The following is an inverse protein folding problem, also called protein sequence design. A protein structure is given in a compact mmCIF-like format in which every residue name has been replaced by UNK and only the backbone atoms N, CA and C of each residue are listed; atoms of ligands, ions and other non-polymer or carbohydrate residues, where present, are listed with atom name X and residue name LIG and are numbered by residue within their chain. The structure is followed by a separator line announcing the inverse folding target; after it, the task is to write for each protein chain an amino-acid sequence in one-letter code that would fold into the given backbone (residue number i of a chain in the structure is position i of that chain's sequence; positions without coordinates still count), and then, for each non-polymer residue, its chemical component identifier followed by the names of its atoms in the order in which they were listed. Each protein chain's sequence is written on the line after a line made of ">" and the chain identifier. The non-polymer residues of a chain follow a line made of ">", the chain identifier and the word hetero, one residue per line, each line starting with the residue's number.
data_IF_466229479119
#
_entry.id   IF_466229479119
#
_cell.length_a   1.000
_cell.length_b   1.000
_cell.length_c   1.000
_cell.angle_alpha   90.00
_cell.angle_beta   90.00
_cell.angle_gamma   90.00
#
_symmetry.space_group_name_H-M   'P 1'
#
loop_
_entity.id
_entity.type
_entity.pdbx_description
1 polymer ?
#
# COMPACT_ATOMS: atom_id res chain seq x y z
N UNK A 1 31.00 -3.07 70.40
CA UNK A 1 30.80 -4.12 69.19
C UNK A 1 30.54 -3.36 68.43
N UNK A 2 30.69 -3.32 67.13
CA UNK A 2 30.03 -2.08 66.01
C UNK A 2 29.59 -2.77 65.28
N UNK A 3 28.38 -2.53 64.90
CA UNK A 3 27.41 -3.36 63.72
C UNK A 3 27.54 -1.92 62.47
N UNK A 4 28.39 -1.83 61.84
CA UNK A 4 28.19 -0.77 60.47
C UNK A 4 27.39 -1.70 59.73
N UNK A 5 26.48 -0.49 58.99
CA UNK A 5 25.39 -1.34 57.93
C UNK A 5 26.23 -1.19 56.49
N UNK A 6 25.41 -2.75 56.27
CA UNK A 6 25.29 -2.37 54.56
C UNK A 6 23.97 -2.00 53.96
N UNK A 7 24.30 -0.87 53.61
CA UNK A 7 23.05 0.14 52.82
C UNK A 7 24.22 0.96 51.77
N UNK A 8 24.60 0.87 50.89
CA UNK A 8 25.33 1.31 49.97
C UNK A 8 25.47 0.91 48.82
N UNK A 9 25.11 -0.55 48.17
CA UNK A 9 25.06 -0.72 46.63
C UNK A 9 23.80 -0.91 46.42
N UNK A 10 22.20 -0.60 46.49
CA UNK A 10 21.14 -0.97 45.71
C UNK A 10 20.89 0.23 45.43
N UNK A 11 21.47 1.36 45.90
CA UNK A 11 21.03 3.02 45.37
C UNK A 11 21.49 3.10 43.70
N UNK A 12 22.53 2.85 43.15
CA UNK A 12 22.96 2.68 42.02
C UNK A 12 22.75 2.01 40.69
N UNK A 13 22.04 1.01 41.27
CA UNK A 13 21.59 -0.03 40.48
C UNK A 13 20.25 -0.04 39.73
N UNK A 14 19.36 0.66 40.67
CA UNK A 14 18.23 1.36 40.56
C UNK A 14 17.81 2.58 39.51
N UNK A 15 18.93 3.78 40.08
CA UNK A 15 18.67 4.30 38.87
C UNK A 15 19.40 4.24 37.68
N UNK A 16 20.47 3.39 37.60
CA UNK A 16 20.83 3.05 35.98
C UNK A 16 19.48 2.10 35.27
N UNK A 17 18.90 1.49 35.93
CA UNK A 17 17.49 0.91 35.23
C UNK A 17 16.61 2.06 34.94
N UNK A 18 16.12 2.91 36.01
CA UNK A 18 15.24 3.97 35.72
C UNK A 18 15.61 4.81 34.40
N UNK A 19 17.12 4.90 34.44
CA UNK A 19 17.69 5.95 32.82
C UNK A 19 18.13 4.92 31.89
N UNK A 20 17.72 3.43 32.26
CA UNK A 20 17.73 2.78 30.37
C UNK A 20 16.41 2.74 30.39
N UNK A 21 15.77 2.98 31.32
CA UNK A 21 13.63 2.89 30.95
C UNK A 21 13.11 3.98 30.50
N UNK A 22 13.86 5.04 30.77
CA UNK A 22 13.64 6.38 30.24
C UNK A 22 13.99 6.70 28.64
N UNK A 23 15.24 6.28 28.35
CA UNK A 23 15.96 6.35 27.43
C UNK A 23 14.64 4.98 26.13
N UNK A 24 14.20 4.45 26.81
CA UNK A 24 13.27 3.36 25.79
C UNK A 24 12.00 3.91 25.23
N UNK A 25 11.73 5.40 26.56
CA UNK A 25 10.13 5.95 26.10
C UNK A 25 10.26 7.28 25.35
N UNK A 26 11.51 7.49 24.42
CA UNK A 26 11.78 8.38 23.56
C UNK A 26 10.87 7.58 22.48
N UNK A 27 9.34 7.36 22.64
CA UNK A 27 8.84 7.32 20.98
C UNK A 27 9.18 8.78 20.30
N UNK A 28 9.39 8.19 18.91
CA UNK A 28 9.64 9.32 18.15
C UNK A 28 8.49 10.32 17.71
N UNK A 29 9.26 11.28 18.42
CA UNK A 29 7.78 12.27 18.73
C UNK A 29 7.89 12.60 16.46
N UNK A 30 7.29 11.58 15.60
CA UNK A 30 7.27 12.00 14.32
C UNK A 30 6.23 12.94 14.14
N UNK A 31 6.44 14.34 13.68
CA UNK A 31 6.14 15.79 13.28
C UNK A 31 5.55 15.15 12.39
N UNK A 32 3.87 15.36 11.87
CA UNK A 32 3.02 15.87 10.82
C UNK A 32 3.42 16.85 9.98
N UNK A 33 4.04 16.48 8.73
CA UNK A 33 4.01 17.50 8.03
C UNK A 33 3.47 17.59 6.59
N UNK A 34 2.61 18.51 6.25
CA UNK A 34 1.77 18.72 5.13
C UNK A 34 2.66 18.18 3.63
N UNK A 35 2.18 18.10 2.86
CA UNK A 35 3.07 17.80 1.57
C UNK A 35 2.06 18.75 0.76
N UNK A 36 2.52 19.81 0.49
CA UNK A 36 1.86 20.49 -0.91
C UNK A 36 1.86 20.53 -2.15
N UNK A 37 2.31 19.70 -2.29
CA UNK A 37 2.22 18.87 -4.09
C UNK A 37 1.76 18.13 -4.45
N UNK A 38 0.80 17.11 -3.19
CA UNK A 38 0.21 16.45 -3.35
C UNK A 38 -1.26 16.86 -4.33
N UNK A 39 -1.89 15.74 -5.49
CA UNK A 39 -2.42 15.85 -6.56
C UNK A 39 -3.82 16.54 -5.37
N UNK A 40 -3.90 17.60 -5.61
CA UNK A 40 -5.53 18.64 -5.58
C UNK A 40 -6.85 17.40 -6.09
N UNK A 41 -7.30 16.63 -6.01
CA UNK A 41 -7.94 15.75 -6.96
C UNK A 41 -9.41 14.89 -5.98
N UNK A 42 -10.05 14.22 -6.50
CA UNK A 42 -11.20 12.81 -5.82
C UNK A 42 -9.90 12.33 -4.27
N UNK A 43 -11.02 11.73 -3.60
CA UNK A 43 -10.28 10.64 -2.69
C UNK A 43 -9.08 9.75 -3.21
N UNK A 44 -7.83 9.69 -2.50
CA UNK A 44 -7.46 8.56 -2.99
C UNK A 44 -7.49 7.78 -2.43
N UNK A 45 -7.72 6.42 -2.40
CA UNK A 45 -8.17 5.01 -2.55
C UNK A 45 -7.64 3.76 -1.64
N UNK A 46 -6.24 4.49 -2.26
CA UNK A 46 -5.00 3.18 -1.92
C UNK A 46 -3.49 3.92 -2.38
N UNK A 47 -2.60 3.95 -1.68
CA UNK A 47 -0.94 4.07 -1.69
C UNK A 47 -0.34 2.86 -1.72
N UNK A 48 0.94 2.85 -2.14
CA UNK A 48 1.77 2.08 -2.03
C UNK A 48 3.25 2.78 -2.34
N UNK A 49 4.23 2.81 -1.56
CA UNK A 49 6.03 2.90 -1.36
C UNK A 49 6.55 1.59 -1.50
N UNK A 50 7.55 1.39 -2.56
CA UNK A 50 8.32 0.37 -2.49
C UNK A 50 9.67 0.70 -1.60
N UNK A 51 9.78 1.64 -1.39
CA UNK A 51 10.96 2.56 -0.50
C UNK A 51 10.57 4.01 0.19
N UNK A 52 11.38 4.94 0.51
CA UNK A 52 11.08 6.00 0.85
C UNK A 52 10.64 7.23 -0.20
N UNK A 53 11.46 6.82 -1.56
CA UNK A 53 11.34 7.70 -2.50
C UNK A 53 10.26 7.40 -3.83
N UNK A 54 9.97 5.84 -4.04
CA UNK A 54 9.13 5.70 -5.10
C UNK A 54 7.89 5.38 -5.04
N UNK A 55 6.73 5.87 -5.09
CA UNK A 55 5.44 5.35 -4.66
C UNK A 55 4.23 5.60 -5.56
N UNK A 56 3.36 4.83 -5.85
CA UNK A 56 2.40 5.21 -6.45
C UNK A 56 0.69 5.05 -5.83
N UNK A 57 -0.24 6.15 -5.94
CA UNK A 57 -1.37 6.45 -5.08
C UNK A 57 -2.50 6.14 -6.44
N UNK A 58 -3.42 5.99 -6.29
CA UNK A 58 -4.68 5.56 -6.69
C UNK A 58 -5.80 6.22 -6.09
N UNK A 59 -6.64 6.68 -7.00
CA UNK A 59 -8.11 7.24 -6.68
C UNK A 59 -9.71 6.67 -7.79
N UNK A 60 -10.53 7.32 -7.01
CA UNK A 60 -11.78 6.99 -7.54
C UNK A 60 -12.09 7.16 -9.27
N UNK A 61 -12.05 8.63 -9.26
CA UNK A 61 -11.47 8.92 -11.13
C UNK A 61 -11.16 8.42 -12.25
N UNK A 62 -10.71 7.16 -11.48
CA UNK A 62 -9.93 6.59 -12.48
C UNK A 62 -8.11 6.56 -12.51
N UNK A 63 -7.85 7.47 -11.70
CA UNK A 63 -6.24 7.98 -11.58
C UNK A 63 -5.35 6.86 -11.32
N UNK A 64 -3.92 7.21 -11.58
CA UNK A 64 -2.95 6.72 -10.91
C UNK A 64 -2.15 7.66 -11.17
N UNK A 65 -1.48 8.26 -9.92
CA UNK A 65 -0.03 8.78 -10.13
C UNK A 65 1.48 8.15 -9.44
N UNK A 66 2.03 8.73 -9.66
CA UNK A 66 3.66 8.27 -9.23
C UNK A 66 4.20 8.92 -8.92
N UNK A 67 4.78 8.93 -7.63
CA UNK A 67 5.74 9.85 -7.06
C UNK A 67 7.14 9.25 -6.98
N UNK A 68 7.99 9.69 -7.58
CA UNK A 68 9.53 9.59 -7.85
C UNK A 68 10.80 10.34 -6.35
N UNK A 69 10.18 10.77 -5.08
CA UNK A 69 10.91 11.77 -4.46
C UNK A 69 9.84 11.88 -3.22
N UNK A 70 9.54 10.42 -2.38
CA UNK A 70 8.94 10.71 -1.54
C UNK A 70 7.30 11.45 -1.51
N UNK A 71 6.98 12.10 -2.52
CA UNK A 71 5.58 13.18 -2.44
C UNK A 71 5.83 14.25 -2.78
N UNK A 72 7.12 14.18 -2.48
CA UNK A 72 7.77 15.84 -2.57
C UNK A 72 7.18 16.45 -4.41
N UNK A 73 6.73 15.43 -5.45
CA UNK A 73 6.16 15.81 -6.67
C UNK A 73 5.25 14.35 -7.06
N UNK A 74 4.10 14.80 -7.59
CA UNK A 74 3.49 14.07 -8.06
C UNK A 74 3.05 13.87 -9.75
N UNK A 75 3.33 12.76 -10.48
CA UNK A 75 2.56 12.64 -11.96
C UNK A 75 1.81 12.01 -11.86
N UNK A 76 0.83 12.12 -12.95
CA UNK A 76 -0.39 11.22 -13.47
C UNK A 76 0.33 10.72 -14.62
N UNK A 77 0.64 9.17 -14.57
CA UNK A 77 0.79 8.49 -15.20
C UNK A 77 -0.32 7.93 -16.24
N UNK A 78 -1.63 7.60 -15.62
CA UNK A 78 -2.29 6.94 -16.40
C UNK A 78 -4.32 7.14 -16.01
N UNK A 79 -4.86 7.38 -16.66
CA UNK A 79 -6.24 7.99 -16.80
C UNK A 79 -7.49 6.88 -17.15
N UNK A 80 -8.44 6.55 -16.69
CA UNK A 80 -9.50 5.97 -17.40
C UNK A 80 -10.64 6.16 -16.63
N UNK A 81 -11.64 7.04 -17.12
CA UNK A 81 -12.81 7.84 -16.69
C UNK A 81 -13.81 7.14 -16.52
N UNK A 82 -14.06 5.84 -16.56
CA UNK A 82 -14.81 4.91 -16.50
C UNK A 82 -14.74 3.75 -15.58
N UNK A 83 -13.52 4.20 -14.98
CA UNK A 83 -12.78 3.32 -14.04
C UNK A 83 -13.06 3.99 -12.74
N UNK A 84 -13.16 2.97 -11.30
CA UNK A 84 -12.71 3.56 -9.82
C UNK A 84 -11.59 2.73 -9.57
N UNK A 85 -10.52 3.04 -9.05
CA UNK A 85 -9.32 1.95 -8.77
C UNK A 85 -9.57 2.07 -7.32
N UNK A 86 -9.21 1.09 -6.55
CA UNK A 86 -9.77 0.85 -5.59
C UNK A 86 -8.45 0.29 -4.42
N UNK A 87 -7.33 -0.15 -5.10
CA UNK A 87 -6.02 -1.15 -4.52
C UNK A 87 -4.97 -0.42 -5.99
N UNK A 88 -3.88 -0.84 -5.30
CA UNK A 88 -2.53 -0.69 -5.82
C UNK A 88 -1.63 -1.48 -5.94
N UNK A 89 -0.53 -2.70 -5.96
CA UNK A 89 0.08 -3.30 -5.78
C UNK A 89 1.50 -3.29 -6.66
N UNK A 90 2.83 -3.33 -6.45
CA UNK A 90 3.84 -3.58 -7.09
C UNK A 90 4.90 -3.82 -6.51
N UNK A 91 5.72 -5.67 -7.37
CA UNK A 91 6.50 -6.13 -7.16
C UNK A 91 7.86 -5.59 -7.02
N UNK A 92 8.33 -4.67 -7.52
CA UNK A 92 9.11 -3.72 -7.98
C UNK A 92 8.61 -2.45 -9.04
N UNK A 93 9.94 -1.93 -9.08
CA UNK A 93 9.45 -0.78 -9.62
C UNK A 93 9.14 -0.50 -10.91
N UNK A 94 8.96 -1.64 -11.56
CA UNK A 94 8.74 -1.58 -13.21
C UNK A 94 7.43 -2.27 -13.42
N UNK A 95 6.70 -3.52 -12.04
CA UNK A 95 5.95 -4.29 -12.41
C UNK A 95 4.68 -4.30 -11.52
N UNK A 96 3.79 -3.88 -12.06
CA UNK A 96 2.40 -3.70 -10.87
C UNK A 96 1.09 -3.39 -11.30
N UNK A 97 0.30 -3.39 -10.28
CA UNK A 97 -0.88 -4.03 -10.68
C UNK A 97 -1.97 -2.90 -10.02
N UNK A 98 -3.30 -2.80 -10.56
CA UNK A 98 -4.21 -1.71 -9.74
C UNK A 98 -5.64 -2.63 -10.38
N UNK A 99 -6.31 -2.36 -9.15
CA UNK A 99 -7.32 -3.14 -9.06
C UNK A 99 -8.72 -2.05 -9.04
N UNK A 100 -9.58 -2.36 -9.59
CA UNK A 100 -11.05 -1.69 -10.37
C UNK A 100 -12.20 -2.43 -9.15
N UNK A 101 -13.05 -1.25 -8.47
CA UNK A 101 -13.98 -1.55 -8.15
C UNK A 101 -14.94 -2.17 -8.17
N UNK A 102 -15.67 -2.32 -9.99
CA UNK A 102 -16.29 -3.48 -10.68
C UNK A 102 -16.84 -2.21 -11.16
N UNK A 103 -17.92 -2.71 -11.97
CA UNK A 103 -19.40 -2.35 -12.77
C UNK A 103 -20.38 -2.02 -11.54
N UNK A 104 -20.52 -1.03 -12.10
CA UNK A 104 -21.86 -0.72 -10.88
C UNK A 104 -22.00 -0.28 -10.04
N UNK A 105 -20.37 0.10 -9.38
CA UNK A 105 -20.13 0.77 -8.04
C UNK A 105 -19.53 2.09 -8.00
N UNK A 106 -19.99 2.97 -7.31
CA UNK A 106 -19.48 3.57 -7.26
C UNK A 106 -19.13 4.73 -8.63
N UNK A 107 -20.25 4.50 -9.32
CA UNK A 107 -20.83 4.81 -10.71
C UNK A 107 -19.20 4.23 -12.04
N UNK A 108 -18.59 3.27 -11.31
CA UNK A 108 -17.73 2.68 -12.44
C UNK A 108 -18.71 2.33 -13.44
N UNK A 109 -18.61 1.96 -14.60
CA UNK A 109 -19.05 1.71 -15.95
C UNK A 109 -18.13 0.70 -16.78
N UNK A 110 -16.46 0.06 -16.26
CA UNK A 110 -15.76 -0.59 -16.76
C UNK A 110 -15.78 -1.84 -15.97
N UNK A 111 -15.72 -2.87 -17.13
CA UNK A 111 -15.71 -3.60 -16.88
C UNK A 111 -14.66 -4.87 -16.67
N UNK A 112 -13.77 -4.29 -16.88
CA UNK A 112 -12.09 -4.44 -16.81
C UNK A 112 -11.64 -4.42 -15.20
N UNK A 113 -11.96 -5.36 -14.13
CA UNK A 113 -11.25 -5.57 -12.67
C UNK A 113 -9.89 -5.29 -12.29
N UNK A 114 -8.83 -5.82 -13.34
CA UNK A 114 -7.50 -5.62 -12.80
C UNK A 114 -6.45 -4.88 -13.95
N UNK A 115 -5.83 -4.03 -13.67
CA UNK A 115 -5.08 -3.98 -14.82
C UNK A 115 -3.51 -3.67 -14.68
N UNK A 116 -2.86 -3.65 -15.15
CA UNK A 116 -0.91 -4.10 -14.92
C UNK A 116 -0.32 -3.28 -15.85
N UNK A 117 1.31 -3.40 -15.11
CA UNK A 117 2.43 -2.29 -15.63
C UNK A 117 3.53 -3.12 -15.70
N UNK A 118 4.17 -3.37 -16.86
CA UNK A 118 5.36 -3.72 -16.83
C UNK A 118 6.94 -2.74 -17.10
N UNK A 119 6.04 -1.23 -17.03
CA UNK A 119 7.35 -0.45 -17.19
C UNK A 119 6.85 0.68 -16.58
N UNK A 120 6.98 0.14 -15.23
CA UNK A 120 6.50 1.28 -13.90
C UNK A 120 5.46 2.28 -13.75
N UNK A 121 4.51 2.21 -14.54
CA UNK A 121 2.95 3.00 -14.82
C UNK A 121 3.30 4.22 -16.29
N UNK A 122 4.10 3.29 -16.82
CA UNK A 122 4.43 4.84 -18.47
C UNK A 122 3.41 4.11 -19.22
N UNK A 123 2.88 2.74 -19.24
CA UNK A 123 1.33 2.33 -19.55
C UNK A 123 0.76 1.44 -18.83
N UNK A 124 -0.79 1.39 -18.77
CA UNK A 124 -1.46 0.37 -18.18
C UNK A 124 -2.05 -0.52 -19.45
N UNK A 125 -2.14 -1.55 -19.13
CA UNK A 125 -3.30 -2.60 -19.90
C UNK A 125 -3.97 -3.26 -19.13
N UNK A 126 -5.50 -3.47 -19.45
CA UNK A 126 -6.19 -4.11 -18.87
C UNK A 126 -6.03 -5.90 -18.53
N UNK A 127 -6.25 -6.37 -17.44
CA UNK A 127 -6.36 -8.00 -17.77
C UNK A 127 -7.52 -8.41 -17.27
N UNK A 128 -7.80 -9.84 -17.82
CA UNK A 128 -8.89 -10.45 -17.89
C UNK A 128 -9.05 -11.87 -17.85
N UNK A 129 -7.57 -12.58 -17.74
CA UNK A 129 -7.41 -13.79 -17.86
C UNK A 129 -7.51 -14.47 -16.51
N UNK A 130 -8.48 -14.74 -15.68
CA UNK A 130 -8.30 -15.57 -14.83
C UNK A 130 -8.69 -16.93 -14.87
N UNK A 131 -7.73 -18.28 -14.20
CA UNK A 131 -7.95 -19.41 -14.01
C UNK A 131 -9.29 -19.33 -12.75
N UNK A 132 -10.47 -19.87 -13.12
CA UNK A 132 -11.32 -19.47 -12.27
C UNK A 132 -12.71 -18.65 -13.02
N UNK A 133 -13.43 -18.47 -11.53
CA UNK A 133 -14.20 -17.29 -12.02
C UNK A 133 -13.62 -15.97 -12.21
N UNK A 134 -14.03 -15.25 -12.91
CA UNK A 134 -13.66 -13.76 -13.58
C UNK A 134 -14.34 -12.62 -11.78
N UNK A 135 -13.37 -12.19 -11.28
CA UNK A 135 -13.52 -11.57 -9.66
C UNK A 135 -14.62 -10.09 -10.51
N UNK A 136 -15.41 -9.63 -9.91
CA UNK A 136 -16.06 -8.84 -10.24
C UNK A 136 -15.94 -7.35 -9.84
N UNK A 137 -14.71 -7.04 -9.31
CA UNK A 137 -13.86 -5.77 -8.65
C UNK A 137 -12.90 -6.56 -7.52
N UNK A 138 -11.93 -5.28 -7.76
CA UNK A 138 -10.35 -5.92 -6.94
C UNK A 138 -10.26 -4.81 -6.03
N UNK A 139 -10.55 -4.81 -4.67
CA UNK A 139 -10.90 -2.96 -3.95
C UNK A 139 -9.38 -3.61 -3.36
N UNK A 140 -8.56 -5.04 -2.59
CA UNK A 140 -7.57 -4.66 -1.80
C UNK A 140 -6.20 -5.55 -2.94
N UNK A 141 -4.95 -4.76 -2.95
CA UNK A 141 -3.89 -5.89 -3.48
C UNK A 141 -2.83 -6.08 -2.08
N UNK A 142 -2.43 -7.06 -2.08
CA UNK A 142 -1.42 -7.16 -1.07
C UNK A 142 -0.24 -8.09 -1.88
N UNK A 143 1.20 -7.24 -2.09
CA UNK A 143 2.23 -8.14 -2.21
C UNK A 143 2.68 -9.10 -0.99
N UNK A 144 3.41 -10.23 -1.09
CA UNK A 144 3.67 -10.69 -0.06
C UNK A 144 5.14 -11.25 -0.08
N UNK A 145 5.93 -11.52 -1.74
CA UNK A 145 7.07 -11.53 -1.94
C UNK A 145 7.33 -11.26 -3.53
N UNK A 146 8.89 -11.32 -3.84
CA UNK A 146 8.86 -10.86 -5.53
C UNK A 146 8.01 -12.03 -6.28
N UNK A 147 6.78 -12.69 -6.22
CA UNK A 147 6.30 -13.14 -7.12
C UNK A 147 5.14 -13.64 -6.54
N UNK A 148 4.61 -13.23 -5.63
CA UNK A 148 3.32 -13.76 -4.80
C UNK A 148 2.69 -12.02 -4.45
N UNK A 149 0.99 -12.28 -5.42
CA UNK A 149 0.42 -11.36 -4.81
C UNK A 149 -0.68 -11.73 -4.80
N UNK A 150 -1.78 -11.53 -3.49
CA UNK A 150 -3.19 -11.54 -3.74
C UNK A 150 -3.80 -10.17 -3.95
N UNK A 151 -5.44 -10.24 -5.06
CA UNK A 151 -6.26 -9.21 -4.87
C UNK A 151 -7.60 -10.02 -4.25
N UNK A 152 -8.10 -8.87 -3.28
CA UNK A 152 -9.57 -9.36 -3.15
C UNK A 152 -10.39 -8.49 -3.21
N UNK A 153 -11.90 -8.33 -3.28
CA UNK A 153 -12.82 -7.57 -3.45
C UNK A 153 -13.85 -8.45 -4.00
N UNK A 154 -15.38 -8.03 -3.54
CA UNK A 154 -16.13 -6.77 -4.37
C UNK A 154 -16.64 -5.49 -3.21
N UNK A 155 -17.09 -4.75 -3.48
CA UNK A 155 -17.79 -4.01 -2.20
C UNK A 155 -19.14 -4.41 -2.05
N UNK A 156 -20.10 -5.27 -2.99
CA UNK A 156 -21.12 -5.66 -2.67
C UNK A 156 -20.74 -7.30 -3.42
N UNK A 157 -20.83 -8.09 -2.75
CA UNK A 157 -20.67 -9.72 -2.82
C UNK A 157 -21.14 -10.19 -4.34
N UNK A 158 -20.74 -11.21 -4.97
CA UNK A 158 -19.91 -12.11 -4.45
C UNK A 158 -18.42 -11.62 -4.26
N UNK A 159 -17.78 -11.96 -3.34
CA UNK A 159 -16.19 -11.08 -3.24
C UNK A 159 -15.25 -12.85 -3.72
N UNK A 160 -14.50 -12.18 -4.39
CA UNK A 160 -13.59 -13.47 -4.45
C UNK A 160 -12.14 -13.17 -4.16
N UNK A 161 -11.34 -14.28 -3.69
CA UNK A 161 -10.02 -14.07 -3.25
C UNK A 161 -9.02 -14.41 -4.65
N UNK A 162 -8.32 -13.71 -5.34
CA UNK A 162 -7.66 -14.00 -6.28
C UNK A 162 -6.05 -14.08 -6.02
N UNK A 163 -5.19 -14.79 -6.63
CA UNK A 163 -3.66 -14.86 -6.04
C UNK A 163 -3.04 -15.31 -7.62
N UNK A 164 -2.00 -14.61 -7.38
CA UNK A 164 -0.78 -14.90 -8.64
C UNK A 164 0.67 -15.30 -7.56
N UNK A 165 1.41 -16.35 -7.69
CA UNK A 165 2.34 -17.06 -7.58
C UNK A 165 3.55 -16.79 -8.44
N UNK A 166 3.79 -15.81 -9.69
CA UNK A 166 4.31 -15.95 -10.88
C UNK A 166 4.63 -14.30 -11.31
N UNK A 167 4.38 -13.34 -10.62
CA UNK A 167 4.52 -12.20 -10.96
C UNK A 167 3.29 -11.74 -11.45
N UNK A 168 2.03 -12.10 -11.66
CA UNK A 168 0.78 -12.01 -12.41
C UNK A 168 0.83 -12.43 -13.89
N UNK A 169 1.77 -13.30 -13.89
CA UNK A 169 1.73 -14.11 -15.25
C UNK A 169 0.54 -14.98 -15.62
N UNK A 170 -0.27 -15.65 -14.38
CA UNK A 170 -1.18 -16.64 -14.32
C UNK A 170 -1.68 -16.12 -12.72
N UNK A 171 -3.31 -15.96 -13.16
CA UNK A 171 -3.80 -15.49 -12.12
C UNK A 171 -5.03 -16.52 -11.76
N UNK A 172 -5.40 -17.07 -10.12
CA UNK A 172 -6.34 -18.11 -9.97
C UNK A 172 -7.13 -17.11 -9.39
N UNK A 173 -8.08 -17.43 -9.32
CA UNK A 173 -9.67 -17.28 -8.24
C UNK A 173 -10.48 -18.07 -8.00
#
# INVERSE_FOLDING_TARGET
>A
MIIRACCGIYKSKFLHYLFLFLTLLNGQTGTWIELPSAPVVTRFNDIQFLNENLGWAVNGWGQIYHTPDGGDSWELQFEQSETHFRSVGFFDELNGWAGNVGDGEFGATDIINLYHTSNGGSSWMPFDDFTGPSPQGLCGIQVINDTTMYAVGRVRGPAYFTKTVDRGETWIS
#
